data_IF_586050507011
#
_entry.id   IF_586050507011
#
_cell.length_a   1.000
_cell.length_b   1.000
_cell.length_c   1.000
_cell.angle_alpha   90.00
_cell.angle_beta   90.00
_cell.angle_gamma   90.00
#
_symmetry.space_group_name_H-M   'P 1'
#
loop_
_entity.id
_entity.type
_entity.pdbx_description
1 polymer ?
#
# COMPACT_ATOMS: atom_id res chain seq x y z
N UNK A 1 -65.82 -56.08 -12.64
CA UNK A 1 -64.90 -56.26 -13.26
C UNK A 1 -64.11 -54.36 -12.53
N UNK A 2 -62.84 -55.20 -11.80
CA UNK A 2 -61.71 -54.28 -11.24
C UNK A 2 -60.46 -53.92 -11.89
N UNK A 3 -60.58 -52.55 -12.58
CA UNK A 3 -59.38 -52.18 -13.06
C UNK A 3 -58.44 -51.67 -11.74
N UNK A 4 -57.22 -52.12 -12.10
CA UNK A 4 -56.14 -51.73 -10.68
C UNK A 4 -55.30 -50.53 -11.35
N UNK A 5 -55.42 -49.85 -10.84
CA UNK A 5 -54.09 -48.58 -11.27
C UNK A 5 -52.94 -48.71 -10.50
N UNK A 6 -51.73 -48.84 -10.98
CA UNK A 6 -50.55 -48.81 -10.52
C UNK A 6 -50.15 -47.21 -10.65
N UNK A 7 -49.81 -46.48 -9.65
CA UNK A 7 -49.35 -45.35 -9.09
C UNK A 7 -47.69 -45.44 -9.61
N UNK A 8 -46.90 -45.21 -10.65
CA UNK A 8 -45.42 -44.99 -10.48
C UNK A 8 -45.29 -43.86 -9.99
N UNK A 9 -44.43 -43.45 -8.61
CA UNK A 9 -44.05 -42.83 -7.54
C UNK A 9 -42.52 -42.92 -8.08
N UNK A 10 -42.25 -41.52 -8.95
CA UNK A 10 -40.59 -41.08 -9.17
C UNK A 10 -40.22 -40.41 -8.86
N UNK A 11 -39.02 -41.16 -7.92
CA UNK A 11 -38.19 -40.55 -6.89
C UNK A 11 -37.37 -39.39 -7.67
N UNK A 12 -37.65 -38.35 -7.49
CA UNK A 12 -36.28 -37.49 -8.12
C UNK A 12 -35.50 -37.09 -7.12
N UNK A 13 -34.43 -37.68 -7.06
CA UNK A 13 -33.11 -37.61 -6.37
C UNK A 13 -32.56 -35.91 -7.19
N UNK A 14 -32.52 -34.76 -6.06
CA UNK A 14 -31.91 -33.83 -5.66
C UNK A 14 -30.95 -34.30 -5.37
N UNK A 15 -29.67 -33.92 -6.19
CA UNK A 15 -28.27 -33.64 -5.50
C UNK A 15 -27.86 -32.42 -5.40
N UNK A 16 -27.92 -31.85 -4.14
CA UNK A 16 -27.16 -30.78 -4.11
C UNK A 16 -25.72 -30.66 -4.24
N UNK A 17 -25.53 -29.92 -5.18
CA UNK A 17 -24.16 -30.08 -5.19
C UNK A 17 -23.75 -28.63 -4.29
N UNK A 18 -23.64 -29.24 -3.18
CA UNK A 18 -22.62 -27.57 -2.13
C UNK A 18 -21.44 -27.66 -2.80
N UNK A 19 -21.15 -26.22 -3.52
CA UNK A 19 -20.58 -25.93 -3.99
C UNK A 19 -19.77 -24.59 -2.89
N UNK A 20 -18.84 -25.07 -1.98
CA UNK A 20 -17.57 -24.75 -1.02
C UNK A 20 -16.91 -23.54 -1.71
N UNK A 21 -17.72 -22.65 -2.06
CA UNK A 21 -16.88 -21.43 -2.54
C UNK A 21 -16.02 -20.70 -1.53
N UNK A 22 -15.15 -21.42 -1.43
CA UNK A 22 -13.59 -20.96 -1.36
C UNK A 22 -13.22 -19.46 -1.24
N UNK A 23 -13.15 -18.62 0.02
CA UNK A 23 -13.41 -17.18 0.21
C UNK A 23 -11.61 -17.62 -0.14
N UNK A 24 -11.15 -17.25 -1.60
CA UNK A 24 -9.34 -16.96 -1.58
C UNK A 24 -9.54 -15.61 -0.93
N UNK A 25 -8.09 -15.88 0.44
CA UNK A 25 -7.95 -14.53 0.39
C UNK A 25 -6.49 -14.62 0.05
N UNK A 26 -6.35 -13.11 -0.43
CA UNK A 26 -5.78 -12.39 -1.18
C UNK A 26 -4.58 -12.87 -0.58
N UNK A 27 -3.10 -13.42 -1.64
CA UNK A 27 -2.28 -13.71 -0.29
C UNK A 27 -1.15 -12.34 -1.38
N UNK A 28 0.18 -12.96 -0.76
CA UNK A 28 1.35 -11.30 -0.90
C UNK A 28 1.56 -11.46 -2.67
N UNK A 29 1.35 -12.88 -3.28
CA UNK A 29 1.01 -12.35 -4.92
C UNK A 29 0.03 -11.75 -5.65
N UNK A 30 -0.68 -11.36 -4.87
CA UNK A 30 -2.12 -10.47 -5.59
C UNK A 30 -1.84 -9.02 -5.29
N UNK A 31 -0.87 -8.88 -4.10
CA UNK A 31 -0.45 -7.18 -4.43
C UNK A 31 0.70 -6.60 -5.68
N UNK A 32 0.93 -7.68 -5.69
CA UNK A 32 2.32 -7.29 -7.12
C UNK A 32 1.48 -7.13 -8.30
N UNK A 33 1.76 -6.06 -9.10
CA UNK A 33 0.99 -5.61 -10.42
C UNK A 33 1.16 -6.59 -11.69
N UNK A 34 0.71 -7.05 -12.11
CA UNK A 34 0.64 -8.10 -13.06
C UNK A 34 0.92 -7.32 -14.66
N UNK A 35 2.01 -8.26 -15.23
CA UNK A 35 2.68 -7.51 -16.14
C UNK A 35 2.29 -6.64 -16.84
N UNK A 36 1.35 -7.03 -17.32
CA UNK A 36 0.36 -6.87 -18.52
C UNK A 36 -0.39 -5.34 -18.07
N UNK A 37 -0.84 -5.09 -16.83
CA UNK A 37 -1.35 -3.70 -16.36
C UNK A 37 0.00 -2.90 -16.59
N UNK A 38 0.48 -2.82 -16.89
CA UNK A 38 2.27 -1.69 -16.73
C UNK A 38 1.88 -1.10 -18.08
N UNK A 39 1.15 0.36 -18.48
CA UNK A 39 0.93 0.74 -19.46
C UNK A 39 1.91 1.43 -20.59
N UNK A 40 3.50 0.83 -20.27
CA UNK A 40 4.74 0.99 -21.29
C UNK A 40 5.28 -0.05 -21.41
N UNK A 41 6.06 -0.19 -22.45
CA UNK A 41 7.34 -1.09 -22.56
C UNK A 41 8.20 -1.25 -21.71
N UNK A 42 8.49 0.10 -20.91
CA UNK A 42 10.24 0.01 -20.06
C UNK A 42 9.08 -0.80 -18.77
N UNK A 43 7.81 0.07 -18.46
CA UNK A 43 7.17 -0.46 -17.28
C UNK A 43 6.76 -2.15 -16.69
N UNK A 44 6.76 -2.36 -18.26
CA UNK A 44 6.74 -4.09 -18.31
C UNK A 44 7.94 -4.52 -18.20
N UNK A 45 8.91 -4.18 -18.84
CA UNK A 45 10.13 -4.62 -18.68
C UNK A 45 10.57 -4.67 -17.51
N UNK A 46 10.51 -3.58 -16.66
CA UNK A 46 10.99 -3.60 -15.23
C UNK A 46 10.37 -4.47 -14.61
N UNK A 47 8.66 -4.39 -14.52
CA UNK A 47 8.01 -5.20 -13.95
C UNK A 47 8.05 -6.93 -14.16
N UNK A 48 8.72 -7.53 -15.13
CA UNK A 48 9.47 -8.71 -15.64
C UNK A 48 10.48 -9.11 -14.64
N UNK A 49 11.55 -7.76 -15.00
CA UNK A 49 13.01 -8.12 -14.32
C UNK A 49 12.88 -8.29 -13.28
N UNK A 50 11.87 -8.05 -12.30
CA UNK A 50 12.34 -7.60 -10.65
C UNK A 50 11.12 -7.94 -10.39
N UNK A 51 9.95 -9.40 -11.29
CA UNK A 51 8.99 -9.89 -10.55
C UNK A 51 9.92 -10.70 -9.10
N UNK A 52 10.65 -11.39 -8.92
CA UNK A 52 10.95 -11.93 -7.59
C UNK A 52 11.18 -11.17 -6.54
N UNK A 53 11.70 -10.12 -7.02
CA UNK A 53 12.16 -8.97 -6.03
C UNK A 53 10.61 -7.98 -5.53
N UNK A 54 9.59 -7.61 -5.86
CA UNK A 54 8.14 -7.45 -5.73
C UNK A 54 7.96 -8.49 -5.23
N UNK A 55 7.73 -9.91 -5.38
CA UNK A 55 6.83 -10.84 -5.00
C UNK A 55 7.75 -11.07 -3.05
N UNK A 56 8.94 -10.94 -3.04
CA UNK A 56 9.25 -10.49 -1.79
C UNK A 56 8.75 -9.46 -0.92
N UNK A 57 9.37 -8.44 -0.98
CA UNK A 57 9.01 -7.21 -0.66
C UNK A 57 7.17 -7.62 -0.14
N UNK A 58 6.16 -8.06 -0.80
CA UNK A 58 5.24 -8.30 -0.81
C UNK A 58 4.64 -9.22 0.14
N UNK A 59 5.73 -10.45 0.53
CA UNK A 59 5.82 -11.54 1.28
C UNK A 59 5.88 -10.47 2.83
N UNK A 60 7.10 -9.99 2.41
CA UNK A 60 8.13 -9.18 3.82
C UNK A 60 6.50 -8.13 4.59
N UNK A 61 6.23 -7.13 3.75
CA UNK A 61 4.94 -6.31 4.06
C UNK A 61 3.93 -6.93 4.89
N UNK A 62 3.17 -8.13 3.81
CA UNK A 62 2.10 -9.09 4.33
C UNK A 62 2.27 -9.99 5.32
N UNK A 63 4.15 -10.91 5.81
CA UNK A 63 4.19 -11.25 6.85
C UNK A 63 4.33 -10.69 7.91
N UNK A 64 5.23 -9.22 7.73
CA UNK A 64 6.03 -8.38 9.11
C UNK A 64 5.50 -7.72 9.14
N UNK A 65 4.17 -6.60 8.50
CA UNK A 65 3.63 -5.72 8.65
C UNK A 65 2.48 -5.84 8.59
N UNK A 66 1.80 -6.72 9.79
CA UNK A 66 0.19 -7.14 9.84
C UNK A 66 -0.64 -5.54 9.65
N UNK A 67 0.03 -4.21 10.81
CA UNK A 67 -1.04 -3.63 10.50
C UNK A 67 -0.76 -2.58 9.53
N UNK A 68 -0.09 -3.05 8.35
CA UNK A 68 -0.28 -2.51 6.78
C UNK A 68 -0.84 -3.36 5.79
N UNK A 69 -1.95 -2.84 4.64
CA UNK A 69 -2.44 -3.54 3.56
C UNK A 69 -1.70 -2.73 2.30
N UNK A 70 -1.53 -4.12 1.73
CA UNK A 70 -0.90 -3.46 -0.14
C UNK A 70 -2.18 -3.13 -0.60
N UNK A 71 -2.50 -1.90 -1.40
CA UNK A 71 -3.41 -1.42 -2.29
C UNK A 71 -3.25 -0.82 -3.32
N UNK A 72 -3.85 -1.42 -4.48
CA UNK A 72 -3.69 -0.76 -5.83
C UNK A 72 -2.32 -1.98 -6.70
N UNK A 73 -2.07 -2.62 -5.79
CA UNK A 73 -0.50 -3.52 -6.45
C UNK A 73 0.65 -2.86 -6.18
N UNK A 74 1.61 -3.54 -6.11
CA UNK A 74 3.11 -3.25 -5.59
C UNK A 74 3.98 -3.21 -7.45
N UNK A 75 4.54 -2.35 -7.66
CA UNK A 75 4.54 -2.36 -9.12
C UNK A 75 5.71 -0.84 -9.74
N UNK A 76 5.42 -0.86 -10.40
CA UNK A 76 6.23 0.51 -11.38
C UNK A 76 5.24 1.69 -11.78
N UNK A 77 5.08 2.45 -11.18
CA UNK A 77 3.96 3.40 -11.37
C UNK A 77 4.74 4.74 -12.05
N UNK A 78 3.82 5.87 -13.15
CA UNK A 78 4.12 7.00 -13.65
C UNK A 78 3.43 8.30 -12.70
N UNK A 79 4.23 8.84 -12.69
CA UNK A 79 3.55 10.25 -11.82
C UNK A 79 2.22 10.61 -13.22
N UNK A 80 1.01 10.63 -12.32
CA UNK A 80 -0.03 11.02 -13.37
C UNK A 80 0.27 12.71 -14.26
N UNK A 81 0.10 12.58 -15.27
CA UNK A 81 0.28 14.29 -16.17
C UNK A 81 1.49 14.26 -15.88
N UNK A 82 2.86 13.58 -16.02
CA UNK A 82 3.90 13.89 -16.00
C UNK A 82 4.31 13.31 -17.66
N UNK A 83 5.21 14.17 -18.24
CA UNK A 83 5.52 14.29 -19.80
C UNK A 83 6.73 13.01 -19.67
N UNK A 84 7.01 12.13 -20.89
CA UNK A 84 7.72 10.87 -20.74
C UNK A 84 7.53 9.47 -19.70
N UNK A 85 8.42 9.13 -19.76
CA UNK A 85 8.05 7.54 -19.01
C UNK A 85 9.04 7.41 -17.99
N UNK A 86 9.09 8.20 -17.36
CA UNK A 86 9.66 8.32 -15.95
C UNK A 86 9.31 7.10 -14.98
N UNK A 87 9.85 5.89 -14.43
CA UNK A 87 9.07 4.55 -13.60
C UNK A 87 9.27 4.50 -11.81
N UNK A 88 8.78 4.85 -11.36
CA UNK A 88 8.93 5.03 -9.96
C UNK A 88 8.78 3.40 -9.11
N UNK A 89 9.84 2.85 -8.75
CA UNK A 89 8.83 1.48 -7.82
C UNK A 89 8.07 2.31 -6.60
N UNK A 90 6.86 1.37 -6.66
CA UNK A 90 5.54 2.22 -5.85
C UNK A 90 5.14 0.98 -4.99
N UNK A 91 4.29 1.63 -4.05
CA UNK A 91 3.59 0.71 -3.10
C UNK A 91 2.65 1.90 -2.50
N UNK A 92 1.53 1.08 -2.68
CA UNK A 92 0.36 1.82 -2.05
C UNK A 92 -0.46 1.20 -0.65
N UNK A 93 -0.16 2.05 0.77
CA UNK A 93 -0.14 0.83 1.38
C UNK A 93 -1.10 1.89 2.07
N UNK A 94 -2.35 0.51 2.79
CA UNK A 94 -3.27 1.55 4.11
C UNK A 94 -2.83 1.08 5.44
N UNK A 95 -2.19 1.87 6.57
CA UNK A 95 -2.32 1.84 7.83
C UNK A 95 -3.63 1.46 8.69
N UNK A 96 -3.74 0.36 9.14
CA UNK A 96 -4.79 0.59 9.71
C UNK A 96 -4.83 0.65 10.96
N UNK A 97 -4.88 1.24 11.17
CA UNK A 97 -4.67 2.74 11.96
C UNK A 97 -6.43 2.51 12.98
N UNK A 98 -6.48 2.48 14.34
CA UNK A 98 -7.90 2.81 14.63
C UNK A 98 -7.63 4.66 15.04
N UNK A 99 -8.80 5.69 14.26
CA UNK A 99 -8.65 6.77 15.08
C UNK A 99 -8.45 6.99 16.72
N UNK A 100 -7.15 6.95 16.91
CA UNK A 100 -6.30 7.72 18.09
C UNK A 100 -7.18 9.17 18.23
N UNK A 101 -7.56 9.26 19.54
CA UNK A 101 -8.29 10.74 19.96
C UNK A 101 -6.96 11.94 20.10
N UNK A 102 -5.81 11.76 20.11
CA UNK A 102 -5.08 12.45 19.95
C UNK A 102 -4.48 12.70 18.82
N UNK A 103 -4.07 11.71 17.99
CA UNK A 103 -4.12 11.87 16.47
C UNK A 103 -5.20 12.58 16.10
N UNK A 104 -6.59 12.66 16.42
CA UNK A 104 -7.72 12.58 15.71
C UNK A 104 -8.12 14.83 16.09
N UNK A 105 -7.58 14.81 16.96
CA UNK A 105 -6.88 16.07 17.80
C UNK A 105 -5.93 16.99 16.86
N UNK A 106 -5.30 16.58 16.18
CA UNK A 106 -4.46 17.21 15.44
C UNK A 106 -4.38 17.81 14.37
N UNK A 107 -3.97 19.15 13.42
CA UNK A 107 -4.67 19.43 12.54
C UNK A 107 -4.23 18.70 11.43
N UNK A 108 -5.00 19.04 10.17
CA UNK A 108 -4.57 17.83 9.34
C UNK A 108 -3.12 17.69 8.37
N UNK A 109 -2.41 19.38 8.20
CA UNK A 109 -1.15 18.99 8.18
C UNK A 109 -0.34 18.17 8.94
N UNK A 110 -0.82 18.27 10.06
CA UNK A 110 0.17 17.67 11.19
C UNK A 110 -0.02 16.27 11.27
N UNK A 111 -1.98 15.77 11.28
CA UNK A 111 -1.75 14.21 10.78
C UNK A 111 -1.41 13.85 9.33
N UNK A 112 -0.97 14.43 8.49
CA UNK A 112 0.08 14.37 7.23
C UNK A 112 1.41 13.83 7.45
N UNK A 113 1.91 15.17 8.04
CA UNK A 113 3.30 14.99 8.66
C UNK A 113 3.61 13.82 9.46
N UNK A 114 2.32 13.23 10.08
CA UNK A 114 2.86 12.05 11.16
C UNK A 114 2.73 10.73 10.61
N UNK A 115 1.74 10.42 9.61
CA UNK A 115 1.31 9.33 8.60
C UNK A 115 2.82 9.35 7.53
N UNK A 116 3.32 10.71 7.31
CA UNK A 116 4.09 10.74 6.52
C UNK A 116 5.48 9.94 7.32
N UNK A 117 6.12 10.51 8.56
CA UNK A 117 7.31 10.24 8.72
C UNK A 117 7.05 8.63 9.55
N UNK A 118 5.46 8.12 9.81
CA UNK A 118 5.60 6.93 10.19
C UNK A 118 5.80 5.76 9.17
N UNK A 119 4.87 6.05 8.10
CA UNK A 119 4.82 4.99 7.73
C UNK A 119 5.48 5.14 5.64
N UNK A 120 5.12 6.43 5.33
CA UNK A 120 6.01 6.62 3.89
C UNK A 120 7.35 6.60 4.28
N UNK A 121 8.09 7.11 5.10
CA UNK A 121 9.56 7.32 5.16
C UNK A 121 10.10 5.91 5.61
N UNK A 122 9.55 4.94 6.43
CA UNK A 122 10.09 3.85 7.02
C UNK A 122 9.63 2.93 5.64
N UNK A 123 8.60 3.04 5.07
CA UNK A 123 8.24 2.46 3.76
C UNK A 123 8.90 2.49 1.95
N UNK A 124 9.32 4.25 2.17
CA UNK A 124 10.55 4.13 1.42
C UNK A 124 11.51 3.73 1.36
N UNK A 125 12.44 3.67 2.60
CA UNK A 125 13.47 3.63 2.98
C UNK A 125 13.71 1.76 2.44
N UNK A 126 12.38 0.89 3.14
CA UNK A 126 12.84 -0.40 2.41
C UNK A 126 12.47 -1.21 1.03
N UNK A 127 11.72 -0.05 0.51
CA UNK A 127 11.30 -0.16 -0.89
C UNK A 127 12.83 0.71 -1.71
N UNK A 128 13.49 1.46 -0.95
CA UNK A 128 14.93 1.56 -1.74
C UNK A 128 15.96 0.72 -1.37
N UNK A 129 15.77 0.02 -0.33
CA UNK A 129 16.80 -1.21 0.10
C UNK A 129 16.28 -2.34 -0.73
N UNK A 130 15.31 -2.59 -1.44
CA UNK A 130 15.10 -3.68 -2.73
C UNK A 130 16.08 -3.72 -3.47
N UNK A 131 17.30 -4.83 -3.96
CA UNK A 131 18.06 -5.02 -4.64
C UNK A 131 17.82 -4.68 -6.14
N UNK A 132 18.79 -4.38 -6.70
CA UNK A 132 18.73 -3.62 -7.88
C UNK A 132 18.11 -1.93 -8.19
N UNK A 133 16.97 -1.82 -7.38
CA UNK A 133 16.25 -0.73 -7.47
C UNK A 133 16.45 0.99 -7.73
N UNK A 134 17.77 0.80 -6.57
CA UNK A 134 18.32 1.85 -6.42
C UNK A 134 19.69 2.35 -7.34
N UNK A 135 19.81 1.30 -7.80
CA UNK A 135 21.06 1.56 -9.01
C UNK A 135 20.59 1.02 -10.37
N UNK A 136 19.56 0.55 -10.42
CA UNK A 136 19.04 0.88 -12.16
C UNK A 136 18.46 1.86 -12.92
N UNK A 137 18.66 2.17 -14.08
CA UNK A 137 19.16 3.46 -14.48
C UNK A 137 17.48 3.75 -15.36
N UNK A 138 16.80 2.77 -15.38
CA UNK A 138 15.31 3.13 -15.53
C UNK A 138 14.27 2.75 -14.45
N UNK A 139 14.70 2.65 -13.29
CA UNK A 139 13.86 3.10 -11.89
C UNK A 139 14.30 4.58 -12.07
N UNK A 140 13.31 5.20 -12.31
CA UNK A 140 13.63 7.01 -11.92
C UNK A 140 13.14 7.41 -10.54
N UNK A 141 13.17 6.88 -9.42
CA UNK A 141 12.42 6.82 -8.01
C UNK A 141 11.91 6.07 -7.95
N UNK A 142 11.24 6.54 -6.72
CA UNK A 142 10.55 5.95 -5.48
C UNK A 142 8.87 6.34 -5.18
N UNK A 143 8.12 5.47 -5.17
CA UNK A 143 6.79 6.48 -4.73
C UNK A 143 6.00 5.71 -3.76
N UNK A 144 5.43 6.07 -2.67
CA UNK A 144 4.74 6.06 -1.41
C UNK A 144 3.40 6.14 -1.28
N UNK A 145 2.28 5.92 -1.54
CA UNK A 145 1.14 6.39 -0.62
C UNK A 145 0.96 5.12 0.12
N UNK A 146 -0.07 6.75 1.24
CA UNK A 146 -0.63 5.76 2.54
C UNK A 146 -1.93 6.15 2.92
N UNK A 147 -2.73 5.55 2.62
CA UNK A 147 -4.13 5.63 3.20
C UNK A 147 -4.02 5.38 4.41
N UNK A 148 -5.42 6.15 4.85
CA UNK A 148 -5.69 5.77 6.22
C UNK A 148 -7.34 6.49 6.87
N UNK A 149 -7.81 5.63 7.86
CA UNK A 149 -9.27 6.08 8.16
C UNK A 149 -9.55 7.60 8.31
N UNK A 150 -9.88 8.40 7.28
CA UNK A 150 -10.17 9.95 8.26
C UNK A 150 -10.93 10.39 10.01
N UNK A 151 -10.32 10.73 10.62
CA UNK A 151 -10.42 11.05 11.75
C UNK A 151 -11.87 11.25 11.95
N UNK A 152 -12.85 11.13 12.88
CA UNK A 152 -14.57 11.17 13.02
C UNK A 152 -15.46 11.12 11.06
N UNK A 153 -14.78 10.52 10.45
CA UNK A 153 -15.62 9.44 9.66
C UNK A 153 -16.68 8.82 9.81
N UNK A 154 -17.86 8.39 9.34
CA UNK A 154 -18.58 7.49 9.67
C UNK A 154 -18.10 6.06 9.20
N UNK A 155 -18.19 5.25 10.70
CA UNK A 155 -17.34 4.28 10.49
C UNK A 155 -18.31 3.06 9.61
N UNK A 156 -19.38 3.19 9.21
CA UNK A 156 -20.22 2.44 8.28
C UNK A 156 -19.85 2.12 6.92
N UNK A 157 -19.13 3.67 6.62
CA UNK A 157 -18.65 4.35 5.07
C UNK A 157 -17.47 5.25 5.47
N UNK A 158 -16.78 4.51 5.61
CA UNK A 158 -15.33 5.84 6.23
C UNK A 158 -14.89 6.67 5.40
N UNK A 159 -14.65 7.70 5.29
CA UNK A 159 -13.33 8.84 4.42
C UNK A 159 -12.41 7.96 4.66
N UNK A 160 -11.84 8.05 3.73
CA UNK A 160 -9.73 7.80 3.35
C UNK A 160 -9.53 8.91 3.12
N UNK A 161 -8.42 9.38 3.83
CA UNK A 161 -6.93 10.10 3.38
C UNK A 161 -6.00 9.25 3.10
N UNK A 162 -5.30 10.37 2.21
CA UNK A 162 -4.08 9.89 1.26
C UNK A 162 -3.17 10.65 0.88
N UNK A 163 -2.20 10.37 1.50
CA UNK A 163 -0.68 10.59 0.81
C UNK A 163 -0.51 10.27 -0.12
N UNK A 164 0.34 10.58 -1.21
CA UNK A 164 0.96 10.49 -2.00
C UNK A 164 2.20 10.92 -2.64
N UNK A 165 3.37 10.73 -2.29
CA UNK A 165 4.53 11.35 -2.75
C UNK A 165 5.94 9.90 -3.97
N UNK A 166 6.40 11.08 -4.36
CA UNK A 166 7.40 10.48 -5.52
C UNK A 166 8.58 11.23 -4.73
N UNK A 167 9.80 10.58 -5.25
CA UNK A 167 11.03 11.31 -4.92
C UNK A 167 11.72 10.42 -5.77
N UNK A 168 12.57 11.20 -6.50
CA UNK A 168 13.57 11.00 -7.74
C UNK A 168 14.80 9.80 -6.83
N UNK A 169 15.47 8.96 -7.45
CA UNK A 169 16.34 8.08 -6.60
C UNK A 169 17.49 8.82 -6.19
N UNK A 170 17.88 10.05 -6.69
CA UNK A 170 19.33 10.71 -6.34
C UNK A 170 19.23 11.20 -5.10
N UNK A 171 18.17 12.17 -5.19
CA UNK A 171 17.59 12.86 -3.81
C UNK A 171 17.14 11.82 -2.61
N UNK A 172 16.90 10.84 -2.98
CA UNK A 172 16.31 9.64 -1.78
C UNK A 172 17.76 8.81 -1.37
N UNK A 173 18.41 8.84 -2.45
CA UNK A 173 19.99 8.32 -2.09
C UNK A 173 20.41 9.10 -0.76
N UNK A 174 20.33 10.25 -1.01
CA UNK A 174 21.26 11.50 -0.86
C UNK A 174 20.69 12.01 0.80
N UNK A 175 19.31 11.53 0.80
CA UNK A 175 18.29 11.89 2.30
C UNK A 175 18.89 9.97 3.01
N UNK A 176 18.83 9.21 3.05
CA UNK A 176 19.15 8.18 3.19
C UNK A 176 20.34 7.85 3.74
N UNK A 177 21.51 8.24 2.87
CA UNK A 177 22.51 8.42 2.82
C UNK A 177 23.20 10.01 4.35
N UNK A 178 21.86 10.68 4.74
CA UNK A 178 22.25 11.59 5.74
C UNK A 178 22.87 12.82 5.55
N UNK A 179 23.16 13.41 3.35
CA UNK A 179 23.87 14.45 3.32
C UNK A 179 22.75 15.01 2.67
N UNK A 180 21.72 15.22 2.59
CA UNK A 180 20.20 15.72 2.40
C UNK A 180 19.20 15.69 3.14
N UNK A 181 19.07 16.89 4.18
CA UNK A 181 18.28 17.62 4.83
C UNK A 181 17.16 16.82 4.92
N UNK A 182 16.30 16.73 5.91
CA UNK A 182 14.87 15.95 5.94
C UNK A 182 13.59 17.04 4.55
N UNK A 183 14.46 18.20 5.38
CA UNK A 183 13.46 19.68 4.65
C UNK A 183 13.44 19.61 3.31
N UNK A 184 14.62 19.92 3.25
CA UNK A 184 15.15 20.03 1.50
C UNK A 184 14.92 18.55 0.95
N UNK A 185 14.66 17.84 1.74
CA UNK A 185 14.48 16.19 0.77
C UNK A 185 12.74 16.46 0.31
N UNK A 186 11.81 16.68 1.67
CA UNK A 186 10.67 17.24 1.18
C UNK A 186 10.23 18.10 -0.11
N UNK A 187 11.01 18.75 -0.05
CA UNK A 187 10.66 20.47 -1.01
C UNK A 187 10.92 19.49 -2.22
N UNK A 188 11.88 18.52 -2.77
CA UNK A 188 12.52 17.95 -3.84
C UNK A 188 11.44 16.75 -4.50
N UNK A 189 10.12 16.56 -3.48
CA UNK A 189 9.22 15.22 -3.70
C UNK A 189 7.92 16.10 -4.16
N UNK A 190 7.48 15.27 -5.08
CA UNK A 190 6.03 16.16 -5.82
C UNK A 190 5.02 15.04 -4.55
N UNK A 191 4.44 15.37 -3.29
CA UNK A 191 3.57 15.45 -2.54
C UNK A 191 1.98 15.82 -3.16
N UNK A 192 1.03 14.81 -2.77
CA UNK A 192 -0.24 15.14 -3.51
C UNK A 192 -1.54 14.24 -1.91
N UNK A 193 -1.93 15.37 -1.18
CA UNK A 193 -3.11 14.43 -0.44
C UNK A 193 -4.11 14.87 -1.05
N UNK A 194 -5.25 13.58 -0.32
CA UNK A 194 -6.34 13.45 -1.19
C UNK A 194 -7.44 13.48 0.68
N UNK A 195 -8.40 13.79 0.58
CA UNK A 195 -9.37 14.32 1.38
C UNK A 195 -10.33 12.87 0.76
N UNK A 196 -10.87 11.92 1.16
CA UNK A 196 -11.64 11.13 -0.33
C UNK A 196 -11.21 11.29 -1.19
N UNK A 197 -12.24 11.61 -2.38
CA UNK A 197 -11.99 11.61 -3.75
C UNK A 197 -11.39 13.05 -4.09
N UNK A 198 -11.33 13.93 -3.24
CA UNK A 198 -10.82 15.43 -3.59
C UNK A 198 -9.31 15.62 -3.37
N UNK A 199 -8.70 15.86 -4.73
CA UNK A 199 -7.12 16.18 -4.52
C UNK A 199 -7.56 17.76 -3.58
N UNK A 200 -6.66 17.58 -2.61
CA UNK A 200 -5.97 18.99 -2.09
C UNK A 200 -5.05 19.54 -2.43
N UNK A 201 -3.94 19.18 -2.87
CA UNK A 201 -2.79 19.48 -3.56
C UNK A 201 -1.56 19.14 -2.55
N UNK A 202 -0.60 19.83 -2.39
CA UNK A 202 0.61 20.08 -1.30
C UNK A 202 0.26 20.44 -0.19
N UNK A 203 0.63 19.53 1.20
CA UNK A 203 0.19 20.23 2.52
C UNK A 203 1.85 20.17 2.80
N UNK A 204 2.01 21.14 3.89
CA UNK A 204 3.47 21.44 4.61
C UNK A 204 3.61 20.11 5.45
N UNK A 205 4.73 19.87 5.57
CA UNK A 205 5.48 18.07 6.34
C UNK A 205 6.48 18.47 6.76
N UNK A 206 6.36 18.37 8.11
CA UNK A 206 7.29 18.20 8.89
C UNK A 206 7.63 16.93 8.85
N UNK A 207 8.63 16.46 9.06
CA UNK A 207 9.59 15.04 9.10
C UNK A 207 9.86 14.94 10.77
N UNK A 208 8.98 13.99 11.57
CA UNK A 208 8.80 14.11 13.31
C UNK A 208 10.19 12.84 13.62
N UNK A 209 10.78 12.98 13.92
CA UNK A 209 11.80 12.09 14.89
C UNK A 209 10.39 11.35 15.89
N UNK A 210 11.33 10.33 15.83
CA UNK A 210 10.78 8.72 16.44
C UNK A 210 9.97 8.47 18.01
N UNK A 211 8.68 9.41 18.25
CA UNK A 211 7.82 8.87 19.49
C UNK A 211 6.33 8.70 19.28
N UNK A 212 6.11 8.59 18.00
CA UNK A 212 4.82 8.16 17.22
C UNK A 212 4.27 7.33 17.81
N UNK A 213 4.50 6.30 18.20
CA UNK A 213 4.18 4.89 18.68
C UNK A 213 3.51 5.20 19.96
N UNK A 214 4.75 5.95 20.98
CA UNK A 214 4.78 6.32 22.29
C UNK A 214 3.81 7.32 22.72
N UNK A 215 3.46 8.33 21.47
CA UNK A 215 2.45 9.61 21.37
C UNK A 215 1.12 9.13 21.37
N UNK A 216 0.70 8.37 19.87
CA UNK A 216 -0.44 7.64 19.50
C UNK A 216 -0.62 6.37 19.99
N UNK A 217 -0.01 5.57 20.25
CA UNK A 217 -0.37 4.33 20.98
C UNK A 217 -1.07 3.29 19.74
N UNK A 218 -0.35 3.49 18.83
CA UNK A 218 -0.42 2.60 17.33
C UNK A 218 -0.39 1.02 17.72
N UNK A 219 -1.69 0.38 17.57
CA UNK A 219 -1.91 -0.86 17.63
C UNK A 219 -1.21 -1.49 16.83
N UNK A 220 -0.36 -2.97 16.97
CA UNK A 220 0.40 -3.61 16.06
C UNK A 220 1.26 -3.58 15.56
N UNK A 221 1.88 -2.20 16.05
CA UNK A 221 3.40 -1.18 15.98
C UNK A 221 4.43 -2.42 16.21
N UNK A 222 4.04 -3.26 17.14
CA UNK A 222 5.25 -4.22 17.57
C UNK A 222 5.17 -5.54 16.62
N UNK A 223 5.96 -6.01 16.03
CA UNK A 223 6.18 -7.16 15.30
C UNK A 223 6.53 -8.41 16.47
N UNK A 224 5.07 -9.23 16.16
CA UNK A 224 5.26 -10.48 16.96
C UNK A 224 6.60 -11.34 17.06
N UNK A 225 7.19 -11.11 17.77
CA UNK A 225 8.46 -11.72 18.16
C UNK A 225 8.74 -13.10 18.02
N UNK A 226 8.93 -13.43 16.92
CA UNK A 226 9.05 -15.27 16.42
C UNK A 226 9.04 -15.27 15.13
N UNK A 227 8.23 -14.55 14.42
CA UNK A 227 8.25 -14.19 12.62
C UNK A 227 9.35 -13.93 12.15
N UNK A 228 9.91 -15.10 11.25
CA UNK A 228 11.48 -14.54 10.40
C UNK A 228 11.10 -13.33 9.61
N UNK A 229 11.25 -12.06 10.02
CA UNK A 229 10.91 -11.07 9.87
C UNK A 229 12.34 -9.99 10.09
N UNK A 230 13.46 -10.74 9.71
CA UNK A 230 14.90 -10.15 9.87
C UNK A 230 15.42 -9.95 8.44
#
# INVERSE_FOLDING_TARGET
MLMSRRSVATALAMVLVAGTVALAYAGPADYVMPVDKHTSEKGRALAVKYQPQLLQFSEYVYHCLPYLEIKNGLGFKKVPKEQGDNRYAAVWIRAEQAPDPAFAALAVDRQVSAMFSRYAIPMLRRLSAVPGFASDPDVYGFSVAVEWIKPGSNPNRPTMEILAMFADQASTRAFLGKTLPAKEYVEKMRLTFFDGDKEVGRLPIEVWEDNFVATYKVPGYEMEKGKVCS
#
